data_IF_273659261345
#
_entry.id   IF_273659261345
#
_cell.length_a   1.000
_cell.length_b   1.000
_cell.length_c   1.000
_cell.angle_alpha   90.00
_cell.angle_beta   90.00
_cell.angle_gamma   90.00
#
_symmetry.space_group_name_H-M   'P 1'
#
loop_
_entity.id
_entity.type
_entity.pdbx_description
1 polymer ?
#
# COMPACT_ATOMS: atom_id res chain seq x y z
N UNK A 1 -35.25 -73.26 -37.64
CA UNK A 1 -34.93 -72.84 -36.21
C UNK A 1 -33.80 -72.41 -35.72
N UNK A 2 -33.89 -71.08 -35.21
CA UNK A 2 -32.67 -70.34 -35.28
C UNK A 2 -32.50 -69.82 -33.71
N UNK A 3 -31.90 -70.03 -32.65
CA UNK A 3 -31.76 -69.32 -31.29
C UNK A 3 -31.15 -67.93 -31.62
N UNK A 4 -32.08 -67.24 -31.21
CA UNK A 4 -31.25 -65.89 -31.01
C UNK A 4 -30.71 -65.69 -29.23
N UNK A 5 -29.98 -65.64 -29.37
CA UNK A 5 -29.24 -65.08 -28.05
C UNK A 5 -29.27 -63.81 -27.77
N UNK A 6 -29.62 -63.63 -26.56
CA UNK A 6 -29.98 -62.33 -26.11
C UNK A 6 -29.05 -62.16 -25.24
N UNK A 7 -27.83 -61.00 -25.84
CA UNK A 7 -26.85 -60.36 -24.37
C UNK A 7 -27.52 -59.31 -23.82
N UNK A 8 -27.51 -59.41 -22.66
CA UNK A 8 -27.96 -57.99 -21.76
C UNK A 8 -26.45 -57.55 -21.07
N UNK A 9 -26.28 -56.23 -21.30
CA UNK A 9 -25.35 -55.38 -21.51
C UNK A 9 -25.70 -55.00 -20.43
N UNK A 10 -24.96 -55.09 -19.67
CA UNK A 10 -24.97 -54.44 -17.80
C UNK A 10 -24.34 -52.97 -18.00
N UNK A 11 -25.63 -52.13 -18.18
CA UNK A 11 -24.55 -50.56 -18.54
C UNK A 11 -24.59 -50.15 -17.04
N UNK A 12 -23.30 -49.80 -16.20
CA UNK A 12 -22.74 -49.21 -15.15
C UNK A 12 -22.43 -47.76 -15.05
N UNK A 13 -23.72 -47.22 -14.58
CA UNK A 13 -23.79 -46.13 -14.37
C UNK A 13 -23.10 -45.53 -13.28
N UNK A 14 -21.56 -45.06 -13.68
CA UNK A 14 -21.18 -44.16 -12.82
C UNK A 14 -21.61 -42.99 -12.82
N UNK A 15 -22.07 -43.12 -11.14
CA UNK A 15 -22.86 -41.62 -10.40
C UNK A 15 -21.27 -40.84 -9.84
N UNK A 16 -21.26 -39.71 -11.07
CA UNK A 16 -19.87 -38.49 -10.66
C UNK A 16 -19.88 -38.85 -8.72
N UNK A 17 -19.36 -38.63 -8.01
CA UNK A 17 -18.95 -38.53 -6.61
C UNK A 17 -18.69 -37.04 -6.80
N UNK A 18 -19.62 -36.18 -6.34
CA UNK A 18 -19.03 -34.72 -6.61
C UNK A 18 -18.91 -34.80 -5.10
N UNK A 19 -17.12 -34.72 -5.09
CA UNK A 19 -16.43 -34.38 -3.86
C UNK A 19 -17.18 -32.87 -3.41
N UNK A 20 -18.01 -33.10 -2.18
CA UNK A 20 -18.29 -31.53 -1.48
C UNK A 20 -17.19 -31.44 -0.95
N UNK A 21 -16.50 -30.13 -1.73
CA UNK A 21 -15.29 -29.33 -1.16
C UNK A 21 -15.52 -29.21 0.05
N UNK A 22 -15.02 -29.68 1.62
CA UNK A 22 -15.31 -29.78 2.43
C UNK A 22 -15.08 -27.37 2.92
N UNK A 23 -15.45 -27.15 3.80
CA UNK A 23 -15.58 -25.89 4.08
C UNK A 23 -14.34 -25.98 4.81
N UNK A 24 -12.90 -25.38 4.69
CA UNK A 24 -11.87 -24.90 5.61
C UNK A 24 -12.41 -24.76 6.68
N UNK A 25 -12.06 -25.15 7.46
CA UNK A 25 -11.95 -25.25 9.32
C UNK A 25 -11.85 -24.00 9.51
N UNK A 26 -12.72 -23.16 9.92
CA UNK A 26 -12.31 -22.15 10.67
C UNK A 26 -11.49 -21.56 11.99
N UNK A 27 -10.78 -20.91 12.23
CA UNK A 27 -9.50 -20.60 13.28
C UNK A 27 -10.09 -19.62 14.35
N UNK A 28 -10.24 -18.98 15.37
CA UNK A 28 -11.13 -18.08 15.85
C UNK A 28 -9.40 -17.74 16.71
N UNK A 29 -9.45 -16.17 16.93
CA UNK A 29 -8.54 -16.09 18.27
C UNK A 29 -9.29 -14.53 18.60
N UNK A 30 -8.86 -14.35 20.00
CA UNK A 30 -9.45 -12.85 20.60
C UNK A 30 -8.25 -12.14 20.80
N UNK A 31 -8.17 -11.21 20.28
CA UNK A 31 -6.71 -9.95 20.59
C UNK A 31 -7.54 -9.37 21.51
N UNK A 32 -7.06 -7.96 22.36
CA UNK A 32 -7.76 -6.68 22.91
C UNK A 32 -9.04 -6.42 22.48
N UNK A 33 -8.51 -5.79 21.46
CA UNK A 33 -9.64 -4.74 20.42
C UNK A 33 -10.42 -5.79 19.26
N UNK A 34 -10.11 -6.98 19.03
CA UNK A 34 -10.62 -8.06 17.79
C UNK A 34 -10.76 -9.06 17.80
N UNK A 35 -11.99 -9.49 17.54
CA UNK A 35 -12.51 -10.89 17.36
C UNK A 35 -12.01 -11.67 15.94
N UNK A 36 -11.00 -12.18 15.66
CA UNK A 36 -10.60 -13.15 14.39
C UNK A 36 -10.79 -14.35 14.17
N UNK A 37 -11.33 -14.06 12.97
CA UNK A 37 -11.70 -15.89 12.11
C UNK A 37 -11.03 -15.89 10.71
N UNK A 38 -10.14 -17.03 10.80
CA UNK A 38 -9.28 -17.21 9.85
C UNK A 38 -9.76 -18.18 9.46
N UNK A 39 -9.24 -19.04 7.85
CA UNK A 39 -9.57 -20.48 7.37
C UNK A 39 -8.05 -20.35 7.19
N UNK A 40 -7.63 -19.79 7.22
CA UNK A 40 -6.14 -20.10 7.16
C UNK A 40 -5.44 -21.40 8.33
N UNK A 41 -4.87 -20.63 9.28
CA UNK A 41 -4.76 -20.94 10.71
C UNK A 41 -5.03 -20.66 11.81
N UNK A 42 -4.73 -21.32 13.40
CA UNK A 42 -4.96 -20.39 14.52
C UNK A 42 -3.74 -19.81 14.53
N UNK A 43 -2.43 -19.80 14.28
CA UNK A 43 -1.42 -18.84 14.57
C UNK A 43 -1.66 -17.84 13.70
N UNK A 44 -2.06 -18.09 12.10
CA UNK A 44 -2.56 -16.65 11.62
C UNK A 44 -3.50 -16.23 12.06
N UNK A 45 -4.43 -16.74 12.54
CA UNK A 45 -5.81 -16.06 13.16
C UNK A 45 -5.05 -15.16 14.56
N UNK A 46 -4.31 -15.59 15.57
CA UNK A 46 -3.45 -14.89 16.54
C UNK A 46 -2.52 -13.75 16.10
N UNK A 47 -1.24 -14.35 14.64
CA UNK A 47 -0.56 -12.82 14.53
C UNK A 47 -1.21 -11.92 13.87
N UNK A 48 -2.36 -12.02 13.23
CA UNK A 48 -3.38 -10.52 12.70
C UNK A 48 -4.04 -10.27 13.55
N UNK A 49 -4.29 -11.11 15.11
CA UNK A 49 -4.87 -10.17 16.20
C UNK A 49 -4.22 -9.30 17.03
N UNK A 50 -2.71 -9.67 16.68
CA UNK A 50 -1.70 -8.79 17.15
C UNK A 50 -0.94 -7.60 16.50
N UNK A 51 -1.32 -8.04 15.01
CA UNK A 51 -0.87 -6.83 13.97
C UNK A 51 -2.25 -5.73 13.85
N UNK A 52 -3.28 -6.01 14.18
CA UNK A 52 -4.56 -5.02 14.30
C UNK A 52 -4.56 -4.70 15.63
N UNK A 53 -4.23 -4.72 16.70
CA UNK A 53 -4.21 -4.68 18.03
C UNK A 53 -3.24 -3.40 18.16
N UNK A 54 -2.22 -3.54 17.51
CA UNK A 54 -0.75 -2.66 17.30
C UNK A 54 -1.49 -1.40 16.27
N UNK A 55 -2.05 -1.93 15.21
CA UNK A 55 -2.38 -0.60 14.36
C UNK A 55 -3.50 0.12 15.48
N UNK A 56 -4.70 -0.40 16.22
CA UNK A 56 -5.40 0.35 16.65
C UNK A 56 -4.55 1.04 17.60
N UNK A 57 -3.73 0.72 18.61
CA UNK A 57 -2.97 1.95 19.24
C UNK A 57 -2.35 2.78 18.47
N UNK A 58 -1.80 2.56 17.55
CA UNK A 58 -1.19 3.59 16.83
C UNK A 58 -2.28 4.28 16.46
N UNK A 59 -3.55 4.07 15.69
CA UNK A 59 -4.78 4.79 15.54
C UNK A 59 -5.26 6.13 16.88
N UNK A 60 -5.41 4.92 17.76
CA UNK A 60 -5.75 5.76 18.79
C UNK A 60 -5.19 6.91 19.21
N UNK A 61 -3.21 6.71 19.50
CA UNK A 61 -2.60 7.29 20.09
C UNK A 61 -2.92 8.77 19.60
N UNK A 62 -3.15 9.27 18.16
CA UNK A 62 -4.02 10.82 17.55
C UNK A 62 -5.10 10.73 18.50
N UNK A 63 -6.10 9.60 18.20
CA UNK A 63 -7.68 10.06 18.07
C UNK A 63 -7.88 10.08 19.39
N UNK A 64 -7.08 9.39 20.46
CA UNK A 64 -7.33 9.45 21.64
C UNK A 64 -9.72 9.04 22.09
N UNK A 65 -9.78 8.13 21.73
CA UNK A 65 -10.98 7.80 21.84
C UNK A 65 -10.88 6.90 22.81
N UNK A 66 -12.15 6.62 23.67
CA UNK A 66 -12.07 5.77 24.78
C UNK A 66 -12.27 4.54 24.34
N UNK A 67 -11.67 3.29 24.20
CA UNK A 67 -11.80 2.03 23.93
C UNK A 67 -13.12 1.50 24.72
N UNK A 68 -13.10 1.71 25.97
CA UNK A 68 -14.38 1.43 26.70
C UNK A 68 -16.17 1.71 25.98
N UNK A 69 -15.53 2.78 25.42
CA UNK A 69 -16.90 2.96 24.14
C UNK A 69 -17.25 2.33 22.81
N UNK A 70 -16.35 1.24 22.96
CA UNK A 70 -16.73 0.74 21.73
C UNK A 70 -17.64 -0.76 22.12
N UNK A 71 -18.40 -0.79 20.71
CA UNK A 71 -20.03 -1.97 21.35
C UNK A 71 -19.47 -3.24 21.57
N UNK A 72 -18.41 -3.53 21.44
CA UNK A 72 -17.78 -5.22 21.33
C UNK A 72 -16.50 -4.88 20.50
N UNK A 73 -15.85 -6.12 20.47
CA UNK A 73 -14.83 -6.89 19.82
C UNK A 73 -15.27 -6.66 18.13
N UNK A 74 -14.00 -5.70 17.76
CA UNK A 74 -13.82 -5.50 15.90
C UNK A 74 -14.00 -6.78 15.32
N UNK A 75 -14.91 -7.33 14.51
CA UNK A 75 -14.87 -8.38 13.98
C UNK A 75 -13.46 -8.54 12.75
N UNK A 76 -12.70 -9.60 12.43
CA UNK A 76 -12.42 -9.41 11.53
C UNK A 76 -12.23 -11.26 10.40
N UNK A 77 -12.30 -11.06 9.33
CA UNK A 77 -12.15 -12.54 8.78
C UNK A 77 -11.70 -12.64 7.41
N UNK A 78 -10.89 -13.55 7.62
CA UNK A 78 -9.44 -14.03 6.76
C UNK A 78 -10.20 -15.57 6.19
N UNK A 79 -10.29 -15.30 4.77
CA UNK A 79 -10.94 -16.49 3.99
C UNK A 79 -9.67 -16.76 3.32
N UNK A 80 -9.45 -18.43 2.79
CA UNK A 80 -8.36 -19.01 2.66
C UNK A 80 -7.95 -18.42 1.34
N UNK A 81 -8.88 -18.06 0.96
CA UNK A 81 -8.11 -17.65 -1.00
C UNK A 81 -9.54 -16.51 -1.68
N UNK A 82 -8.89 -15.99 -2.33
CA UNK A 82 -9.71 -14.99 -3.36
C UNK A 82 -11.25 -15.50 -3.92
N UNK A 83 -11.18 -16.74 -4.31
CA UNK A 83 -12.62 -17.48 -4.79
C UNK A 83 -13.89 -17.53 -3.34
N UNK A 84 -13.33 -18.15 -2.16
CA UNK A 84 -13.97 -18.18 -0.67
C UNK A 84 -14.55 -16.71 -0.56
N UNK A 85 -13.47 -15.91 -0.90
CA UNK A 85 -13.96 -14.59 -0.68
C UNK A 85 -14.95 -14.07 -1.27
N UNK A 86 -14.41 -14.09 -2.87
CA UNK A 86 -15.95 -13.81 -3.69
C UNK A 86 -17.11 -14.29 -3.15
N UNK A 87 -17.24 -15.75 -2.89
CA UNK A 87 -18.38 -16.64 -2.31
C UNK A 87 -19.19 -16.15 -0.92
N UNK A 88 -18.34 -15.63 -0.18
CA UNK A 88 -18.56 -14.77 0.79
C UNK A 88 -18.99 -13.23 0.43
N UNK A 89 -18.65 -12.56 0.23
CA UNK A 89 -18.95 -11.24 -0.15
C UNK A 89 -20.30 -11.22 -0.54
N UNK A 90 -20.35 -12.17 -2.04
CA UNK A 90 -21.53 -11.95 -2.76
C UNK A 90 -23.01 -12.08 -2.12
N UNK A 91 -22.74 -12.77 -1.12
CA UNK A 91 -24.08 -12.80 0.05
C UNK A 91 -24.44 -10.97 0.31
N UNK A 92 -23.71 -9.93 0.32
CA UNK A 92 -23.46 -8.91 0.54
C UNK A 92 -23.37 -7.72 -0.60
N UNK A 93 -22.60 -7.84 -1.19
CA UNK A 93 -22.25 -6.92 -2.39
C UNK A 93 -22.12 -7.68 -3.54
N UNK A 94 -23.06 -6.74 -4.83
CA UNK A 94 -22.87 -7.55 -6.27
C UNK A 94 -22.28 -7.31 -7.40
N UNK A 95 -20.66 -7.36 -6.28
CA UNK A 95 -19.69 -7.00 -7.10
C UNK A 95 -18.38 -7.49 -6.45
N UNK A 96 -17.56 -8.43 -6.98
CA UNK A 96 -16.35 -8.94 -6.47
C UNK A 96 -15.22 -7.93 -6.55
N UNK A 97 -14.44 -7.83 -5.29
CA UNK A 97 -13.48 -7.06 -4.70
C UNK A 97 -12.25 -7.90 -4.89
N UNK A 98 -11.13 -6.78 -5.20
CA UNK A 98 -9.96 -7.46 -5.10
C UNK A 98 -8.84 -7.18 -3.80
N UNK A 99 -9.47 -6.74 -3.10
CA UNK A 99 -8.62 -6.15 -1.86
C UNK A 99 -9.73 -6.47 -0.31
N UNK A 100 -9.00 -6.09 0.73
CA UNK A 100 -9.63 -5.88 1.90
C UNK A 100 -11.46 -4.95 1.93
N UNK A 101 -12.79 -5.40 2.64
CA UNK A 101 -13.65 -4.93 2.07
C UNK A 101 -14.37 -4.65 3.58
N UNK A 102 -14.51 -3.22 4.09
CA UNK A 102 -15.14 -3.09 5.38
C UNK A 102 -16.52 -3.60 5.17
N UNK A 103 -17.33 -4.65 5.51
CA UNK A 103 -18.98 -4.85 5.92
C UNK A 103 -19.16 -3.58 7.10
N UNK A 104 -19.86 -2.43 6.89
CA UNK A 104 -20.59 -1.58 7.90
C UNK A 104 -21.71 -1.71 7.64
N UNK A 105 -22.14 -2.01 8.75
CA UNK A 105 -23.95 -2.32 9.02
C UNK A 105 -24.58 -1.08 10.12
N UNK A 106 -25.64 -0.35 10.01
CA UNK A 106 -26.38 -0.02 11.15
C UNK A 106 -25.88 -0.32 12.57
N UNK A 107 -26.49 -2.14 12.93
CA UNK A 107 -26.24 -2.71 14.10
C UNK A 107 -24.53 -3.14 13.86
N UNK A 108 -23.80 -2.60 14.99
CA UNK A 108 -22.37 -2.77 14.81
C UNK A 108 -22.25 -4.53 15.25
N UNK A 109 -22.72 -5.20 15.27
CA UNK A 109 -22.67 -6.40 15.78
C UNK A 109 -22.75 -7.33 14.51
N UNK A 110 -23.22 -6.54 13.66
CA UNK A 110 -22.85 -7.23 12.31
C UNK A 110 -21.65 -6.45 11.28
N UNK A 111 -21.37 -5.46 11.39
CA UNK A 111 -19.90 -5.17 10.84
C UNK A 111 -18.57 -5.64 11.19
N UNK A 112 -17.93 -6.23 9.84
CA UNK A 112 -16.90 -7.20 9.36
C UNK A 112 -15.79 -6.77 8.62
N UNK A 113 -14.70 -6.65 9.23
CA UNK A 113 -13.17 -6.39 8.17
C UNK A 113 -13.20 -7.51 7.62
N UNK A 114 -13.42 -7.72 6.06
CA UNK A 114 -13.47 -9.33 5.16
C UNK A 114 -12.07 -9.06 4.32
N UNK A 115 -11.06 -10.14 4.70
CA UNK A 115 -10.15 -10.71 3.09
C UNK A 115 -10.16 -11.30 3.01
N UNK A 116 -9.20 -12.13 1.92
CA UNK A 116 -8.21 -13.28 1.86
C UNK A 116 -6.69 -13.31 1.94
N UNK A 117 -6.32 -14.57 2.28
CA UNK A 117 -5.07 -14.89 2.50
C UNK A 117 -4.02 -14.25 1.00
N UNK A 118 -3.13 -13.73 1.19
CA UNK A 118 -2.18 -13.28 0.05
C UNK A 118 -1.04 -12.85 0.90
N UNK A 119 -0.17 -13.01 0.13
CA UNK A 119 1.37 -12.47 0.86
C UNK A 119 1.64 -11.46 -0.42
N UNK A 120 1.20 -10.85 -0.67
CA UNK A 120 1.32 -9.51 -2.42
C UNK A 120 1.57 -8.10 -0.92
N UNK A 121 3.07 -7.23 -0.80
CA UNK A 121 2.47 -6.12 -0.14
C UNK A 121 1.81 -5.56 -0.15
N UNK A 122 1.17 -4.97 -1.57
CA UNK A 122 -0.39 -3.99 -1.87
C UNK A 122 -1.26 -4.29 -0.87
N UNK A 123 -1.44 -5.76 -0.48
CA UNK A 123 -2.33 -6.54 0.64
C UNK A 123 -2.43 -6.00 1.46
N UNK A 124 -1.09 -5.59 2.27
CA UNK A 124 -1.14 -5.33 3.47
C UNK A 124 -1.43 -3.73 3.16
N UNK A 125 -1.32 -2.76 2.50
CA UNK A 125 -1.85 -1.80 2.62
C UNK A 125 -3.27 -1.75 2.26
N UNK A 126 -3.64 -2.53 1.64
CA UNK A 126 -5.50 -2.48 1.55
C UNK A 126 -5.65 -2.58 2.80
N UNK A 127 -4.85 -3.78 3.60
CA UNK A 127 -5.67 -3.84 5.23
C UNK A 127 -5.22 -2.87 6.12
N UNK A 128 -4.40 -2.34 6.03
CA UNK A 128 -4.23 -0.84 6.94
C UNK A 128 -5.24 -0.26 6.51
N UNK A 129 -5.39 0.17 5.50
CA UNK A 129 -6.67 1.17 5.08
C UNK A 129 -7.97 0.64 5.74
N UNK A 130 -8.51 -0.56 5.19
CA UNK A 130 -9.86 -0.67 5.24
C UNK A 130 -9.94 -0.60 6.96
N UNK A 131 -8.52 -1.58 7.81
CA UNK A 131 -8.61 -1.36 9.34
C UNK A 131 -8.56 0.16 9.94
N UNK A 132 -8.24 1.30 9.23
CA UNK A 132 -8.54 2.65 10.03
C UNK A 132 -9.86 2.66 9.83
N UNK A 133 -10.26 2.50 8.56
CA UNK A 133 -11.80 2.75 7.93
C UNK A 133 -12.40 2.05 9.20
N UNK A 134 -12.50 1.04 9.75
CA UNK A 134 -13.16 -0.23 10.66
C UNK A 134 -12.75 0.77 12.37
N UNK A 135 -11.77 1.35 12.21
CA UNK A 135 -11.59 1.70 13.98
C UNK A 135 -12.33 2.92 14.14
N UNK A 136 -12.20 4.01 12.69
CA UNK A 136 -12.93 4.76 12.96
C UNK A 136 -14.68 5.09 12.71
N UNK A 137 -14.92 4.26 12.10
CA UNK A 137 -16.35 4.31 12.15
C UNK A 137 -16.84 3.63 13.32
N UNK A 138 -16.03 2.72 13.89
CA UNK A 138 -16.70 2.11 15.50
C UNK A 138 -17.01 2.99 16.27
N UNK A 139 -16.35 4.16 16.63
CA UNK A 139 -16.50 5.36 17.40
C UNK A 139 -17.31 6.40 16.57
N UNK A 140 -17.06 6.36 15.55
CA UNK A 140 -17.69 7.62 15.01
C UNK A 140 -18.25 6.63 13.35
N UNK A 141 -19.36 6.53 13.57
CA UNK A 141 -20.11 5.80 12.54
C UNK A 141 -20.12 6.28 10.86
N UNK A 142 -19.98 7.48 10.95
CA UNK A 142 -20.28 8.55 9.87
C UNK A 142 -19.31 9.49 9.94
N UNK A 143 -17.88 9.24 9.80
CA UNK A 143 -17.18 10.53 9.99
C UNK A 143 -17.27 11.65 8.66
N UNK A 144 -16.34 12.77 8.62
CA UNK A 144 -16.72 12.96 7.41
C UNK A 144 -15.52 12.19 5.93
N UNK A 145 -16.05 12.31 5.01
CA UNK A 145 -15.05 11.53 4.03
C UNK A 145 -13.42 12.23 3.56
N UNK A 146 -13.35 13.35 3.89
CA UNK A 146 -11.96 13.65 4.07
C UNK A 146 -10.87 13.34 4.97
N UNK A 147 -11.83 13.22 6.03
CA UNK A 147 -11.26 12.35 7.09
C UNK A 147 -10.54 10.71 7.20
N UNK A 148 -12.29 10.18 7.34
CA UNK A 148 -11.68 9.02 7.06
C UNK A 148 -11.16 8.08 6.24
N UNK A 149 -11.07 8.94 4.40
CA UNK A 149 -10.67 8.83 3.32
C UNK A 149 -8.83 8.97 3.61
N UNK A 150 -8.50 10.54 4.21
CA UNK A 150 -7.38 11.03 3.97
C UNK A 150 -6.54 10.54 5.28
N UNK A 151 -7.46 10.25 6.63
CA UNK A 151 -6.41 9.06 7.42
C UNK A 151 -6.01 7.96 6.89
N UNK A 152 -7.34 7.20 6.21
CA UNK A 152 -7.10 6.00 6.02
C UNK A 152 -5.88 5.71 4.88
N UNK A 153 -5.29 6.64 4.38
CA UNK A 153 -4.12 6.52 3.04
C UNK A 153 -3.07 7.04 3.80
N UNK A 154 -3.49 8.04 4.80
CA UNK A 154 -1.72 8.51 5.96
C UNK A 154 -1.28 7.37 6.45
N UNK A 155 -2.05 6.08 7.00
CA UNK A 155 -2.15 4.83 7.81
C UNK A 155 -1.90 3.97 6.93
N UNK A 156 -1.62 4.05 5.39
CA UNK A 156 -1.72 2.65 4.53
C UNK A 156 -0.31 2.03 4.98
N UNK A 157 0.94 2.62 5.12
CA UNK A 157 2.16 2.09 5.02
C UNK A 157 2.76 1.90 6.53
N UNK A 158 2.06 2.14 7.27
CA UNK A 158 2.39 1.30 8.82
C UNK A 158 2.91 -0.04 8.72
N UNK A 159 3.81 -0.18 9.37
CA UNK A 159 4.53 -1.77 9.61
C UNK A 159 4.45 -2.21 10.62
N UNK A 160 3.99 -3.33 10.77
CA UNK A 160 4.04 -4.10 12.10
C UNK A 160 5.31 -5.21 12.10
N UNK A 161 6.23 -5.21 12.80
CA UNK A 161 6.84 -6.24 12.94
C UNK A 161 6.49 -7.71 14.03
N UNK A 162 6.30 -8.49 13.02
CA UNK A 162 5.60 -9.80 14.18
C UNK A 162 6.78 -10.31 15.27
N UNK A 163 8.29 -10.21 14.69
CA UNK A 163 9.16 -10.59 16.12
C UNK A 163 9.29 -9.67 17.38
N UNK A 164 9.51 -8.74 16.98
CA UNK A 164 9.56 -7.35 18.14
C UNK A 164 8.02 -7.14 18.60
N UNK A 165 7.19 -7.68 17.61
CA UNK A 165 5.84 -6.77 18.17
C UNK A 165 5.82 -5.58 18.43
N UNK A 166 6.51 -4.35 17.19
CA UNK A 166 6.72 -3.22 17.10
C UNK A 166 5.85 -3.03 15.62
N UNK A 167 5.50 -1.75 16.37
CA UNK A 167 4.63 -1.08 14.87
C UNK A 167 5.27 0.36 14.35
N UNK A 168 5.88 0.58 13.28
CA UNK A 168 6.54 1.65 12.75
C UNK A 168 5.72 2.20 11.96
N UNK A 169 5.24 3.59 12.20
CA UNK A 169 4.29 4.39 11.13
C UNK A 169 5.27 4.94 10.37
N UNK A 170 5.00 4.83 8.81
CA UNK A 170 5.68 5.23 8.22
C UNK A 170 4.48 6.20 6.94
N UNK A 171 4.99 7.11 6.72
CA UNK A 171 4.02 8.61 6.27
C UNK A 171 4.19 7.75 4.61
N UNK A 172 2.94 7.60 3.58
CA UNK A 172 2.42 7.35 2.67
C UNK A 172 2.84 8.20 1.60
N UNK A 173 3.76 8.52 1.01
CA UNK A 173 4.81 9.65 0.24
C UNK A 173 4.23 9.14 -1.56
N UNK A 174 3.90 8.04 -1.67
CA UNK A 174 2.94 7.64 -3.05
C UNK A 174 2.16 8.17 -3.73
N UNK A 175 1.76 9.09 -2.93
CA UNK A 175 0.78 10.09 -3.34
C UNK A 175 1.50 11.75 -3.41
N UNK A 176 2.98 11.60 -3.41
CA UNK A 176 3.39 13.15 -3.65
C UNK A 176 3.57 13.51 -4.71
N UNK A 177 4.15 12.75 -5.67
CA UNK A 177 4.24 13.35 -6.81
C UNK A 177 2.99 13.52 -7.52
N UNK A 178 1.99 12.98 -7.72
CA UNK A 178 0.70 13.25 -7.95
C UNK A 178 0.14 14.18 -7.44
N UNK A 179 0.34 14.66 -6.16
CA UNK A 179 -0.28 15.79 -5.44
C UNK A 179 0.78 17.19 -5.66
N UNK A 180 2.02 17.19 -6.17
CA UNK A 180 2.65 18.02 -6.35
C UNK A 180 2.43 18.29 -8.14
N UNK A 181 2.34 17.47 -8.69
CA UNK A 181 1.91 18.12 -10.36
C UNK A 181 0.16 18.42 -10.18
N UNK A 182 -0.30 18.08 -9.40
CA UNK A 182 -2.07 18.69 -9.13
C UNK A 182 -1.61 20.23 -8.59
N UNK A 183 -0.61 20.25 -7.43
CA UNK A 183 -0.43 21.39 -7.25
C UNK A 183 -0.02 22.66 -7.90
N UNK A 184 0.25 22.52 -9.04
CA UNK A 184 1.52 23.18 -10.42
C UNK A 184 0.52 24.25 -10.53
N UNK A 185 1.09 24.95 -11.23
CA UNK A 185 0.20 26.28 -11.97
C UNK A 185 -0.67 26.35 -10.58
N UNK A 186 -0.28 27.06 -9.74
CA UNK A 186 -1.35 27.33 -8.12
C UNK A 186 -2.39 26.63 -7.90
N UNK A 187 -2.43 25.47 -8.15
CA UNK A 187 -3.28 24.72 -7.97
C UNK A 187 -4.34 24.21 -8.74
N UNK A 188 -4.36 24.38 -9.98
CA UNK A 188 -5.71 24.89 -10.82
C UNK A 188 -6.32 23.42 -10.78
N UNK A 189 -5.77 22.28 -10.78
CA UNK A 189 -6.04 21.15 -10.68
C UNK A 189 -6.66 20.26 -9.24
N UNK A 190 -6.65 21.20 -7.88
CA UNK A 190 -6.83 20.91 -6.83
C UNK A 190 -8.02 21.42 -6.54
N UNK A 191 -9.13 20.54 -6.19
CA UNK A 191 -10.68 20.72 -5.08
C UNK A 191 -10.11 21.87 -4.23
N UNK A 192 -11.09 22.93 -4.36
CA UNK A 192 -11.49 23.76 -3.06
C UNK A 192 -11.03 23.08 -2.10
N UNK A 193 -10.51 23.29 -1.15
CA UNK A 193 -10.62 22.74 0.25
C UNK A 193 -11.99 22.79 1.10
N UNK A 194 -12.44 24.19 1.23
CA UNK A 194 -13.57 24.29 1.81
C UNK A 194 -15.19 23.22 0.95
N UNK A 195 -14.77 22.68 -0.11
CA UNK A 195 -15.60 21.88 -0.69
C UNK A 195 -15.49 20.41 -0.48
N UNK A 196 -14.32 20.00 -0.57
CA UNK A 196 -13.33 18.43 -0.05
C UNK A 196 -14.02 18.38 1.49
N UNK A 197 -14.38 19.79 2.49
CA UNK A 197 -14.52 19.38 3.52
C UNK A 197 -16.24 18.99 3.75
N UNK A 198 -17.17 18.86 2.25
CA UNK A 198 -18.31 18.80 2.19
C UNK A 198 -18.26 17.94 1.67
N UNK A 199 -17.75 17.17 0.85
CA UNK A 199 -17.89 16.25 -0.36
C UNK A 199 -18.66 15.53 -0.35
N UNK A 200 -19.79 14.81 -0.64
CA UNK A 200 -20.35 13.53 -0.48
C UNK A 200 -20.23 12.48 -1.28
N UNK A 201 -21.01 11.44 -1.22
CA UNK A 201 -20.22 9.82 -1.97
C UNK A 201 -20.45 10.12 -3.24
N UNK A 202 -21.29 11.07 -3.88
CA UNK A 202 -21.30 11.10 -5.15
C UNK A 202 -20.49 11.96 -5.80
N UNK A 203 -20.08 13.09 -5.19
CA UNK A 203 -18.97 13.80 -5.06
C UNK A 203 -17.36 13.09 -5.53
N UNK A 204 -17.02 12.53 -4.63
CA UNK A 204 -15.76 11.58 -4.23
C UNK A 204 -16.01 10.71 -5.52
N UNK A 205 -17.36 10.21 -6.20
CA UNK A 205 -17.37 9.47 -7.41
C UNK A 205 -16.47 9.77 -8.17
N UNK A 206 -17.08 11.04 -8.81
CA UNK A 206 -16.85 12.13 -9.77
C UNK A 206 -15.50 12.78 -9.74
N UNK A 207 -14.38 12.44 -8.70
CA UNK A 207 -13.40 13.02 -8.58
C UNK A 207 -12.48 11.93 -8.31
N UNK A 208 -12.30 10.50 -8.00
CA UNK A 208 -11.53 10.02 -7.55
C UNK A 208 -10.19 10.25 -7.49
N UNK A 209 -9.72 10.64 -8.87
CA UNK A 209 -8.25 10.64 -9.02
C UNK A 209 -7.69 11.97 -8.41
N UNK A 210 -8.52 12.98 -8.38
CA UNK A 210 -8.12 13.89 -7.41
C UNK A 210 -8.44 13.95 -6.17
N UNK A 211 -9.58 13.63 -5.32
CA UNK A 211 -9.68 13.22 -4.32
C UNK A 211 -9.07 12.50 -3.12
N UNK A 212 -8.32 11.59 -3.14
CA UNK A 212 -7.48 10.38 -2.56
C UNK A 212 -5.91 11.24 -2.48
N UNK A 213 -5.39 11.28 -3.16
CA UNK A 213 -4.16 12.20 -2.95
C UNK A 213 -4.45 13.68 -2.76
N UNK A 214 -5.50 14.40 -2.61
CA UNK A 214 -5.78 15.87 -1.88
C UNK A 214 -6.07 15.54 -0.40
N UNK A 215 -6.75 14.54 -0.31
CA UNK A 215 -7.34 14.61 1.53
C UNK A 215 -6.13 13.61 1.92
N UNK A 216 -5.74 12.69 1.55
CA UNK A 216 -4.81 12.39 2.05
C UNK A 216 -3.47 13.76 2.47
N UNK A 217 -2.91 14.67 1.43
CA UNK A 217 -2.64 16.03 1.90
C UNK A 217 -2.34 16.42 2.76
N UNK A 218 -4.02 17.07 2.75
CA UNK A 218 -4.80 17.47 3.33
C UNK A 218 -4.39 17.15 5.02
N UNK A 219 -4.48 16.21 5.10
CA UNK A 219 -4.38 15.19 6.46
C UNK A 219 -3.00 15.07 6.71
N UNK A 220 -2.03 15.25 6.01
CA UNK A 220 -0.60 15.15 6.46
C UNK A 220 -0.05 16.22 6.49
N UNK A 221 -0.57 17.62 6.00
CA UNK A 221 -0.31 18.98 6.20
C UNK A 221 -0.82 19.14 7.74
N UNK A 222 -2.38 19.20 8.19
CA UNK A 222 -3.04 19.16 9.37
C UNK A 222 -2.18 18.77 10.30
N UNK A 223 -1.48 17.32 10.08
CA UNK A 223 -0.89 16.54 11.47
C UNK A 223 0.58 16.93 11.45
N UNK A 224 1.10 17.20 10.36
CA UNK A 224 2.48 17.23 10.36
C UNK A 224 2.96 18.90 10.34
N UNK A 225 2.42 19.82 10.05
CA UNK A 225 2.17 21.38 10.14
C UNK A 225 2.89 21.82 11.73
N UNK A 226 3.87 22.61 11.37
CA UNK A 226 4.49 23.22 12.94
C UNK A 226 3.79 24.50 13.26
N UNK A 227 2.98 24.96 12.08
CA UNK A 227 1.85 25.99 12.49
C UNK A 227 0.76 25.72 13.45
N UNK A 228 0.72 25.44 14.75
CA UNK A 228 -0.46 25.28 15.87
C UNK A 228 -1.79 25.44 15.10
N UNK A 229 -2.05 26.82 14.48
CA UNK A 229 -3.37 26.95 14.18
C UNK A 229 -3.73 25.95 12.92
N UNK A 230 -3.12 25.51 11.89
CA UNK A 230 -3.47 24.41 11.27
C UNK A 230 -3.65 23.25 12.16
N UNK A 231 -2.34 22.72 12.87
CA UNK A 231 -2.72 21.40 13.61
C UNK A 231 -3.77 21.18 14.66
N UNK A 232 -4.22 22.64 15.15
CA UNK A 232 -5.87 22.43 15.99
C UNK A 232 -6.55 22.43 15.14
N UNK A 233 -7.02 22.63 13.81
CA UNK A 233 -8.01 22.35 12.84
C UNK A 233 -8.37 21.36 12.76
N UNK A 234 -7.05 20.35 12.87
CA UNK A 234 -7.68 18.37 12.65
C UNK A 234 -7.99 18.07 13.81
N UNK A 235 -7.52 18.74 15.28
CA UNK A 235 -8.21 18.00 16.25
C UNK A 235 -9.04 18.80 16.94
N UNK A 236 -9.75 19.42 16.47
CA UNK A 236 -10.45 20.60 16.70
C UNK A 236 -11.61 19.68 15.69
N UNK A 237 -11.53 19.07 14.88
CA UNK A 237 -12.79 18.14 13.78
C UNK A 237 -12.89 17.39 14.07
N UNK A 238 -11.67 16.58 14.76
CA UNK A 238 -11.84 15.25 15.38
C UNK A 238 -13.19 15.24 16.86
N UNK A 239 -12.94 16.58 17.60
CA UNK A 239 -12.96 16.69 19.02
C UNK A 239 -14.95 16.90 18.73
N UNK A 240 -15.33 17.59 17.19
CA UNK A 240 -16.64 17.85 16.73
C UNK A 240 -17.07 17.01 16.56
N UNK A 241 -16.73 15.42 16.36
CA UNK A 241 -17.60 14.49 15.62
C UNK A 241 -18.40 13.75 16.81
N UNK A 242 -19.91 13.26 16.44
CA UNK A 242 -20.89 13.23 16.85
C UNK A 242 -21.31 11.61 16.98
N UNK A 243 -21.20 10.55 17.55
CA UNK A 243 -21.06 8.86 16.80
C UNK A 243 -23.30 8.71 16.35
N UNK A 244 -23.53 9.60 17.09
CA UNK A 244 -25.11 9.62 16.59
C UNK A 244 -25.29 10.57 15.27
N UNK A 245 -24.55 11.38 14.97
CA UNK A 245 -24.85 12.50 13.95
C UNK A 245 -24.56 11.32 12.72
N UNK A 246 -25.55 12.30 11.59
CA UNK A 246 -25.28 11.43 9.75
C UNK A 246 -24.25 12.24 9.29
N UNK A 247 -23.66 12.09 7.95
CA UNK A 247 -22.41 11.89 7.30
C UNK A 247 -22.51 14.07 7.34
N UNK A 248 -24.24 13.99 7.00
CA UNK A 248 -23.62 15.67 6.78
C UNK A 248 -23.88 16.98 7.65
N UNK A 249 -24.57 16.05 9.30
CA UNK A 249 -24.07 16.77 10.05
C UNK A 249 -22.77 16.78 11.12
N UNK A 250 -22.26 16.29 10.48
CA UNK A 250 -20.70 15.92 11.18
C UNK A 250 -20.25 16.87 10.27
N UNK A 251 -20.39 16.66 8.78
CA UNK A 251 -19.45 17.58 7.88
C UNK A 251 -20.08 18.94 8.20
N UNK A 252 -20.71 18.87 8.78
CA UNK A 252 -21.64 20.52 8.60
C UNK A 252 -21.24 21.48 10.10
N UNK A 253 -21.06 20.30 11.30
CA UNK A 253 -20.90 20.83 12.31
C UNK A 253 -19.09 21.02 11.93
N UNK A 254 -18.54 20.19 11.55
CA UNK A 254 -16.78 20.40 11.11
C UNK A 254 -16.60 21.88 10.67
N UNK A 255 -17.46 21.72 9.52
CA UNK A 255 -17.05 22.87 8.37
C UNK A 255 -17.57 24.85 9.08
N UNK A 256 -18.58 24.77 10.21
CA UNK A 256 -19.19 25.63 10.20
C UNK A 256 -18.31 26.14 11.41
N UNK A 257 -17.47 25.21 12.02
CA UNK A 257 -17.36 25.75 13.83
C UNK A 257 -15.49 25.55 13.65
N UNK A 258 -15.07 25.32 12.39
CA UNK A 258 -13.47 24.50 12.24
C UNK A 258 -13.06 25.65 10.45
N UNK A 259 -13.41 25.35 9.79
CA UNK A 259 -13.02 25.55 8.65
C UNK A 259 -13.57 27.16 7.90
N UNK A 260 -15.14 27.02 8.21
CA UNK A 260 -15.81 27.80 7.14
C UNK A 260 -15.15 29.70 8.12
N UNK A 261 -14.23 29.83 9.08
CA UNK A 261 -13.81 31.16 9.17
C UNK A 261 -12.27 31.30 8.65
N UNK A 262 -11.40 30.26 8.24
CA UNK A 262 -10.35 30.56 7.75
C UNK A 262 -10.63 31.28 5.80
N UNK A 263 -9.60 31.85 5.64
CA UNK A 263 -9.45 32.18 4.09
C UNK A 263 -9.23 30.92 3.51
N UNK A 264 -9.89 30.71 2.25
CA UNK A 264 -9.75 29.34 1.53
C UNK A 264 -8.30 29.94 0.87
N UNK A 265 -8.27 31.07 0.17
CA UNK A 265 -6.79 31.49 -0.66
C UNK A 265 -5.44 31.09 -0.06
N UNK A 266 -5.70 31.47 1.57
CA UNK A 266 -4.72 31.07 2.24
C UNK A 266 -4.28 29.94 2.58
N UNK A 267 -5.33 29.21 3.02
CA UNK A 267 -5.14 28.12 3.64
C UNK A 267 -4.52 26.95 2.38
N UNK A 268 -5.31 27.15 1.13
CA UNK A 268 -4.94 26.42 -0.27
C UNK A 268 -3.08 27.11 -0.52
N UNK A 269 -2.69 28.13 -0.11
CA UNK A 269 -1.86 29.00 -0.64
C UNK A 269 -0.42 28.37 0.75
N UNK A 270 -0.52 27.77 1.68
CA UNK A 270 -0.16 27.31 2.54
C UNK A 270 0.21 26.02 2.38
N UNK A 271 -1.00 25.29 2.14
CA UNK A 271 -1.45 23.44 1.77
C UNK A 271 -0.14 23.39 0.73
N UNK A 272 -0.48 24.24 -0.70
CA UNK A 272 0.62 24.05 -1.39
C UNK A 272 2.43 23.89 -0.96
N UNK A 273 2.38 25.51 -0.52
CA UNK A 273 3.56 25.54 0.08
C UNK A 273 4.49 23.85 0.83
N UNK A 274 3.34 23.82 1.61
CA UNK A 274 3.96 21.94 2.36
C UNK A 274 3.83 21.40 1.45
N UNK A 275 3.28 20.96 0.88
CA UNK A 275 3.71 20.21 -0.28
C UNK A 275 4.93 20.64 -0.99
N UNK A 276 5.17 21.45 -1.55
CA UNK A 276 6.44 21.71 -2.46
C UNK A 276 7.19 21.68 -1.56
N UNK A 277 7.31 21.98 -0.42
CA UNK A 277 8.40 21.58 0.98
C UNK A 277 8.88 20.36 1.06
N UNK A 278 8.00 19.18 0.78
CA UNK A 278 8.02 17.55 1.00
C UNK A 278 9.18 17.10 -0.04
N UNK A 279 10.09 16.08 0.42
CA UNK A 279 10.77 15.57 -1.02
C UNK A 279 9.94 14.31 -1.56
N UNK A 280 9.45 14.02 -2.58
CA UNK A 280 9.25 13.30 -3.49
C UNK A 280 9.82 11.72 -3.95
N UNK A 281 9.71 11.01 -4.54
CA UNK A 281 10.46 9.63 -4.91
C UNK A 281 10.66 10.14 -6.07
N UNK A 282 10.17 10.67 -7.09
CA UNK A 282 10.74 11.49 -8.00
C UNK A 282 12.07 12.77 -7.68
N UNK A 283 12.00 13.37 -6.82
CA UNK A 283 12.91 13.99 -6.77
C UNK A 283 13.80 13.90 -5.98
N UNK A 284 14.18 12.94 -5.17
CA UNK A 284 14.93 12.12 -4.53
C UNK A 284 16.02 11.05 -5.57
N UNK A 285 14.89 10.49 -6.45
CA UNK A 285 15.62 9.75 -7.47
C UNK A 285 16.67 10.74 -8.22
N UNK A 286 16.53 12.12 -8.50
CA UNK A 286 16.64 13.02 -9.38
C UNK A 286 17.93 13.55 -8.67
N UNK A 287 18.16 13.84 -6.75
CA UNK A 287 18.71 14.78 -6.27
C UNK A 287 20.07 13.40 -6.27
N UNK A 288 19.40 11.77 -6.49
CA UNK A 288 20.70 10.69 -6.08
C UNK A 288 21.76 10.72 -7.49
N UNK A 289 20.93 10.91 -8.77
CA UNK A 289 21.55 11.12 -10.16
C UNK A 289 22.78 12.02 -10.36
N UNK A 290 22.27 13.06 -9.43
CA UNK A 290 23.00 14.18 -9.37
C UNK A 290 24.32 14.44 -8.30
N UNK A 291 23.85 14.02 -7.45
CA UNK A 291 24.84 13.49 -6.48
C UNK A 291 26.05 12.26 -7.02
N UNK A 292 25.48 11.07 -7.23
CA UNK A 292 25.72 10.17 -8.37
C UNK A 292 27.20 10.59 -9.58
N UNK A 293 26.48 11.82 -10.23
CA UNK A 293 27.09 12.24 -11.45
C UNK A 293 28.35 13.15 -11.19
N UNK A 294 28.04 14.00 -9.91
CA UNK A 294 28.82 14.98 -9.01
C UNK A 294 29.96 13.75 -8.23
N UNK A 295 30.09 12.24 -8.24
CA UNK A 295 31.30 11.45 -7.46
C UNK A 295 30.91 11.50 -6.10
N UNK A 296 29.68 12.47 -5.70
CA UNK A 296 29.50 12.30 -4.45
C UNK A 296 28.74 11.11 -3.86
N UNK A 297 29.35 9.84 -3.69
CA UNK A 297 29.21 8.49 -3.63
C UNK A 297 27.94 8.15 -2.42
N UNK A 298 28.81 8.63 -0.74
CA UNK A 298 28.12 8.54 -0.06
C UNK A 298 27.27 9.57 0.26
N UNK A 299 26.79 10.74 -0.43
CA UNK A 299 25.64 11.40 -0.05
C UNK A 299 24.54 10.95 -1.27
N UNK A 300 24.73 10.41 -2.09
CA UNK A 300 24.42 9.83 -3.04
C UNK A 300 23.30 8.32 -2.86
N UNK A 301 24.07 7.86 -1.75
CA UNK A 301 23.49 6.17 -1.24
C UNK A 301 22.87 6.50 -0.67
N UNK A 302 22.68 7.75 0.49
CA UNK A 302 21.93 7.91 1.28
C UNK A 302 20.69 8.27 0.75
N UNK A 303 20.85 9.09 0.06
CA UNK A 303 19.22 9.70 -1.21
C UNK A 303 18.95 8.48 -1.37
N UNK A 304 19.27 7.86 -2.32
CA UNK A 304 18.70 6.27 -2.93
C UNK A 304 18.41 6.02 -1.46
N UNK A 305 18.67 5.39 -0.32
CA UNK A 305 18.26 4.53 0.87
C UNK A 305 16.92 5.31 0.62
N UNK A 306 16.79 6.97 1.44
CA UNK A 306 15.51 7.41 1.38
C UNK A 306 14.68 6.85 0.31
N UNK A 307 14.89 6.90 -1.06
CA UNK A 307 13.67 6.58 -2.10
C UNK A 307 13.49 5.32 -1.87
N UNK A 308 14.38 4.26 -1.37
CA UNK A 308 13.44 2.99 -1.02
C UNK A 308 12.84 3.04 -0.21
N UNK A 309 12.84 3.77 0.79
CA UNK A 309 11.97 3.95 1.97
C UNK A 309 10.69 3.82 1.51
N UNK A 310 10.14 5.04 0.39
CA UNK A 310 9.05 5.60 0.03
C UNK A 310 8.89 4.56 -0.84
N UNK A 311 9.18 4.29 -2.02
CA UNK A 311 8.72 2.79 -2.87
C UNK A 311 10.15 1.84 -2.80
N UNK A 312 9.59 1.08 -2.38
CA UNK A 312 10.76 -0.05 -2.11
C UNK A 312 10.68 -1.13 -3.04
N UNK A 313 9.42 -0.65 -4.10
CA UNK A 313 8.87 -1.74 -5.00
C UNK A 313 9.51 -1.27 -6.22
N UNK A 314 9.73 0.01 -6.35
CA UNK A 314 10.98 0.43 -7.50
C UNK A 314 12.27 0.29 -7.64
N UNK A 315 12.82 -0.25 -8.99
CA UNK A 315 14.10 -0.76 -9.05
C UNK A 315 15.07 0.19 -9.21
N UNK A 316 15.03 1.87 -9.69
CA UNK A 316 15.73 2.63 -9.41
C UNK A 316 17.36 3.02 -8.42
N UNK A 317 16.61 3.25 -7.11
CA UNK A 317 17.20 3.10 -6.16
C UNK A 317 18.51 1.94 -6.25
N UNK A 318 18.10 0.83 -6.23
CA UNK A 318 19.16 -0.58 -6.35
C UNK A 318 19.85 -0.57 -7.30
N UNK A 319 19.35 -0.04 -8.21
CA UNK A 319 20.64 0.32 -9.32
C UNK A 319 21.40 1.15 -9.70
N UNK A 320 20.88 2.25 -8.37
CA UNK A 320 22.06 3.20 -9.10
C UNK A 320 23.14 2.90 -7.73
N UNK A 321 22.30 2.37 -6.65
CA UNK A 321 23.25 1.48 -5.08
C UNK A 321 24.04 0.56 -6.31
N UNK A 322 23.99 -0.32 -6.73
CA UNK A 322 24.53 -0.89 -7.10
C UNK A 322 25.93 -0.55 -8.33
N UNK A 323 25.29 1.00 -8.95
CA UNK A 323 26.92 1.47 -9.47
C UNK A 323 27.26 2.21 -8.43
N UNK A 324 27.12 2.37 -7.50
CA UNK A 324 27.94 3.52 -6.53
C UNK A 324 28.55 2.36 -5.93
N UNK A 325 28.20 0.71 -5.33
CA UNK A 325 28.84 -0.39 -4.82
C UNK A 325 30.45 -0.64 -5.80
N UNK A 326 30.11 -0.53 -6.91
CA UNK A 326 31.13 -0.94 -8.36
C UNK A 326 31.66 0.36 -8.05
N UNK A 327 31.29 1.22 -8.57
CA UNK A 327 32.69 2.79 -8.05
C UNK A 327 33.47 2.57 -6.78
N UNK A 328 33.10 1.94 -5.90
CA UNK A 328 33.54 1.48 -4.85
C UNK A 328 34.94 0.68 -4.36
N UNK A 329 34.79 -0.71 -5.71
CA UNK A 329 34.82 -1.71 -6.26
C UNK A 329 34.64 -2.62 -4.56
N UNK A 330 33.55 -2.29 -4.37
CA UNK A 330 32.54 -3.56 -3.43
C UNK A 330 31.54 -4.12 -4.12
N UNK A 331 32.25 -4.94 -5.18
CA UNK A 331 32.21 -6.21 -6.09
C UNK A 331 30.48 -7.13 -5.74
N UNK A 332 30.88 -7.45 -4.81
CA UNK A 332 29.80 -8.25 -3.80
C UNK A 332 28.90 -8.02 -3.17
N UNK A 333 28.90 -6.78 -3.16
CA UNK A 333 27.92 -5.55 -2.76
C UNK A 333 26.75 -5.29 -3.76
N UNK A 334 27.40 -4.70 -4.89
CA UNK A 334 27.38 -4.48 -6.32
C UNK A 334 26.37 -5.35 -6.53
N UNK A 335 26.89 -6.86 -6.97
CA UNK A 335 25.62 -8.04 -7.20
C UNK A 335 24.90 -8.00 -6.78
N UNK A 336 24.62 -8.12 -5.52
CA UNK A 336 23.44 -7.68 -4.18
C UNK A 336 22.30 -6.73 -4.29
N UNK A 337 23.02 -5.81 -5.39
CA UNK A 337 21.78 -4.59 -5.62
C UNK A 337 21.71 -4.86 -6.71
N UNK A 338 22.18 -5.03 -7.98
CA UNK A 338 21.25 -5.74 -9.28
C UNK A 338 20.92 -6.88 -9.09
N UNK A 339 21.12 -7.76 -8.30
CA UNK A 339 19.79 -8.79 -8.18
C UNK A 339 18.51 -8.13 -7.55
N UNK A 340 18.60 -7.23 -6.50
CA UNK A 340 17.45 -6.63 -6.09
C UNK A 340 16.82 -5.83 -7.51
N UNK A 341 17.50 -5.02 -7.71
CA UNK A 341 16.76 -4.53 -9.15
C UNK A 341 15.67 -5.30 -10.18
N UNK A 342 16.80 -6.40 -10.35
CA UNK A 342 16.23 -7.23 -11.22
C UNK A 342 15.07 -8.02 -10.54
N UNK A 343 14.58 -8.19 -9.78
CA UNK A 343 13.85 -8.55 -8.78
C UNK A 343 12.23 -7.78 -8.39
N UNK A 344 13.04 -6.70 -8.92
CA UNK A 344 11.97 -5.41 -9.01
C UNK A 344 11.68 -5.08 -10.24
N UNK A 345 11.90 -5.41 -11.07
CA UNK A 345 11.18 -5.57 -12.33
C UNK A 345 12.10 -4.57 -13.27
N UNK A 346 13.69 -4.08 -13.19
CA UNK A 346 14.19 -3.24 -13.77
C UNK A 346 14.55 -4.07 -15.11
N UNK A 347 14.44 -3.44 -16.64
CA UNK A 347 15.31 -4.67 -17.94
C UNK A 347 16.14 -5.10 -17.52
N UNK A 348 16.43 -6.93 -17.62
CA UNK A 348 16.92 -7.89 -17.62
C UNK A 348 18.01 -7.06 -18.37
N UNK A 349 18.44 -7.02 -19.56
CA UNK A 349 19.03 -6.61 -20.49
C UNK A 349 20.05 -5.76 -19.79
N UNK A 350 19.91 -4.16 -19.05
CA UNK A 350 20.16 -3.03 -18.24
C UNK A 350 21.08 -4.11 -17.04
N UNK A 351 20.45 -5.25 -16.18
CA UNK A 351 20.92 -5.10 -15.18
C UNK A 351 21.79 -6.53 -15.67
N UNK A 352 21.48 -7.23 -16.39
CA UNK A 352 22.80 -8.15 -17.20
C UNK A 352 23.92 -7.89 -17.47
N UNK A 353 23.96 -6.63 -18.02
CA UNK A 353 25.41 -5.68 -18.86
C UNK A 353 25.62 -5.26 -17.38
N UNK A 354 25.26 -4.49 -16.54
CA UNK A 354 26.08 -3.90 -15.49
C UNK A 354 26.76 -5.20 -14.43
N UNK A 355 25.93 -6.40 -14.40
CA UNK A 355 26.81 -7.80 -13.62
C UNK A 355 27.32 -7.88 -14.42
N UNK A 356 27.69 -7.65 -15.97
CA UNK A 356 28.91 -8.44 -16.78
C UNK A 356 30.10 -7.34 -16.51
N UNK A 357 29.87 -6.30 -16.09
CA UNK A 357 30.70 -5.31 -16.09
C UNK A 357 31.19 -5.61 -14.89
N UNK A 358 30.30 -5.69 -13.56
CA UNK A 358 30.78 -5.80 -12.02
C UNK A 358 31.82 -7.08 -12.25
N UNK A 359 31.59 -8.30 -12.78
CA UNK A 359 32.28 -9.09 -12.32
C UNK A 359 33.68 -9.11 -13.26
N UNK A 360 33.83 -8.56 -14.32
CA UNK A 360 34.72 -7.96 -15.36
C UNK A 360 35.84 -7.49 -14.38
N UNK A 361 35.22 -5.94 -13.73
CA UNK A 361 36.14 -5.46 -13.08
C UNK A 361 36.98 -6.21 -11.82
N UNK A 362 35.91 -7.47 -11.27
CA UNK A 362 36.05 -8.13 -9.92
C UNK A 362 36.97 -9.61 -10.68
N UNK A 363 37.39 -9.62 -12.05
CA UNK A 363 38.41 -10.55 -12.63
C UNK A 363 37.62 -11.79 -12.71
N UNK A 364 36.14 -11.65 -12.15
CA UNK A 364 35.31 -13.31 -12.39
C UNK A 364 34.99 -12.78 -14.35
N UNK A 365 35.81 -13.28 -15.13
CA UNK A 365 36.19 -13.42 -16.42
C UNK A 365 34.62 -14.33 -16.91
N UNK A 366 35.05 -15.87 -16.45
CA UNK A 366 33.15 -16.41 -16.71
C UNK A 366 32.05 -16.13 -16.79
N UNK A 367 31.85 -15.37 -15.04
CA UNK A 367 30.89 -14.96 -14.98
C UNK A 367 30.32 -13.32 -15.44
N UNK A 368 31.29 -13.18 -16.31
CA UNK A 368 30.88 -11.70 -16.90
C UNK A 368 30.73 -11.97 -18.47
N UNK A 369 31.58 -12.98 -19.02
CA UNK A 369 31.04 -13.29 -20.52
C UNK A 369 29.36 -13.82 -20.46
N UNK A 370 29.14 -14.82 -19.28
CA UNK A 370 27.98 -15.44 -19.56
C UNK A 370 26.42 -14.37 -18.82
N UNK A 371 27.21 -13.42 -18.28
CA UNK A 371 26.21 -12.26 -18.25
C UNK A 371 25.62 -11.13 -18.97
N UNK A 372 26.85 -10.88 -19.91
CA UNK A 372 27.39 -10.37 -21.07
C UNK A 372 26.22 -10.86 -22.20
N UNK A 373 26.51 -12.17 -22.20
CA UNK A 373 25.80 -13.00 -23.21
C UNK A 373 24.13 -13.49 -22.86
N UNK A 374 23.80 -13.17 -21.65
CA UNK A 374 22.59 -13.06 -20.91
C UNK A 374 21.88 -11.17 -21.35
N UNK A 375 22.46 -10.70 -21.54
CA UNK A 375 22.09 -8.89 -21.96
C UNK A 375 21.69 -8.94 -23.24
N UNK A 376 22.71 -9.62 -24.19
CA UNK A 376 22.41 -9.68 -25.31
C UNK A 376 21.30 -10.40 -26.17
N UNK A 377 21.07 -11.65 -25.08
CA UNK A 377 20.25 -12.05 -25.63
C UNK A 377 18.52 -11.75 -24.94
N UNK A 378 18.59 -10.92 -24.13
CA UNK A 378 17.27 -9.90 -23.67
C UNK A 378 16.99 -9.07 -24.08
N UNK A 379 17.82 -8.52 -24.84
CA UNK A 379 17.50 -7.12 -25.64
C UNK A 379 18.82 -6.80 -26.76
N UNK A 380 18.11 -6.70 -28.11
CA UNK A 380 19.39 -6.91 -29.09
C UNK A 380 19.91 -5.32 -29.23
N UNK A 381 19.01 -4.75 -28.66
CA UNK A 381 20.18 -3.26 -27.96
C UNK A 381 21.30 -3.16 -27.11
N UNK A 382 21.40 -4.46 -26.29
CA UNK A 382 22.65 -4.43 -25.89
C UNK A 382 23.91 -5.57 -26.58
N UNK A 383 22.92 -6.39 -27.62
CA UNK A 383 23.94 -7.53 -28.45
C UNK A 383 24.99 -7.22 -28.79
N UNK A 384 24.96 -5.79 -29.67
CA UNK A 384 26.22 -5.57 -29.90
C UNK A 384 27.24 -4.96 -29.19
N UNK A 385 27.08 -4.55 -27.95
CA UNK A 385 27.89 -3.71 -26.70
C UNK A 385 28.18 -4.92 -26.20
N UNK A 386 27.19 -6.35 -26.05
CA UNK A 386 27.73 -7.54 -25.01
C UNK A 386 28.53 -7.83 -25.58
N UNK A 387 28.74 -8.21 -27.07
CA UNK A 387 29.74 -9.14 -28.50
C UNK A 387 30.95 -8.52 -28.28
N UNK A 388 31.26 -7.16 -28.39
CA UNK A 388 32.31 -5.90 -28.28
C UNK A 388 33.58 -6.32 -27.16
N UNK A 389 32.84 -6.29 -26.20
CA UNK A 389 33.28 -6.47 -24.96
C UNK A 389 33.98 -8.20 -24.91
N UNK A 390 32.61 -8.64 -25.15
CA UNK A 390 33.28 -10.27 -24.74
C UNK A 390 34.22 -10.64 -25.85
N UNK A 391 34.58 -9.87 -26.89
CA UNK A 391 35.54 -9.90 -27.71
C UNK A 391 36.93 -9.47 -27.51
N UNK A 392 36.91 -8.57 -26.49
CA UNK A 392 37.95 -7.84 -25.59
C UNK A 392 39.01 -8.51 -24.25
N UNK A 393 37.40 -9.18 -23.79
CA UNK A 393 37.55 -9.95 -22.77
C UNK A 393 38.64 -11.39 -22.82
N UNK A 394 38.17 -12.02 -24.29
CA UNK A 394 38.83 -13.38 -24.90
C UNK A 394 40.29 -12.67 -25.46
N UNK A 395 40.78 -12.00 -25.62
CA UNK A 395 42.23 -11.64 -26.35
C UNK A 395 42.90 -11.52 -25.09
#
# INVERSE_FOLDING_TARGET
>A
MKKAALHIVTLLLLAPIAATAQSPAAHEAAANHYQIVSEVSREHAVSMGKNLDALFDIYNSHFRFDPARLPGKLKVRILANKQRYDEYLHRFVPRSRDDFTYLHYSDPSRCELVGYAEEDPDFRLALNHQAFIQFIRAFVPNPPLWMREGFAVYFENTAFDPATGEVQYLENLAWLDTLKDMAANKGEKLLPIQDIMRINPDGVRDNLETFYPQVWGIVSFLANTRDSNYSRLLWDSVSLLAPSASLEENQTNVYDRVFKWYNERTLTADFIAYIDSRKSFRSLVQEGIDLYSANKLQEAEKIFDEAARIDENNFVPYYYRGLIHYARKEYAAADKQYAAALAKGAQPALIYYAIGINALADGRTEAALESLGKAGEADPAYKQKAEDLSKRIKR
#
